data_IF_689523036924
#
_entry.id   IF_689523036924
#
_cell.length_a   1.000
_cell.length_b   1.000
_cell.length_c   1.000
_cell.angle_alpha   90.00
_cell.angle_beta   90.00
_cell.angle_gamma   90.00
#
_symmetry.space_group_name_H-M   'P 1'
#
loop_
_entity.id
_entity.type
_entity.pdbx_description
1 polymer ?
#
# COMPACT_ATOMS: atom_id res chain seq x y z
N UNK A 1 5.05 16.81 34.49
CA UNK A 1 4.57 15.84 33.91
C UNK A 1 5.89 14.66 34.32
N UNK A 2 5.32 13.78 35.10
CA UNK A 2 6.86 12.45 35.47
C UNK A 2 7.28 12.04 33.92
N UNK A 3 8.72 12.02 34.26
CA UNK A 3 9.75 11.12 33.71
C UNK A 3 9.06 9.45 33.13
N UNK A 4 8.97 9.41 32.14
CA UNK A 4 8.42 7.91 31.96
C UNK A 4 9.96 7.38 31.94
N UNK A 5 9.61 5.78 31.80
CA UNK A 5 10.79 4.93 32.94
C UNK A 5 11.57 4.96 31.26
N UNK A 6 12.76 4.68 31.03
CA UNK A 6 13.41 4.28 29.89
C UNK A 6 13.01 3.05 29.26
N UNK A 7 12.19 2.05 29.60
CA UNK A 7 11.97 0.71 29.11
C UNK A 7 10.55 1.15 28.61
N UNK A 8 9.96 2.56 28.47
CA UNK A 8 8.46 3.10 27.57
C UNK A 8 8.85 3.08 26.10
N UNK A 9 8.78 1.78 25.03
CA UNK A 9 9.00 1.63 24.11
C UNK A 9 7.39 2.44 23.23
N UNK A 10 7.25 3.43 22.74
CA UNK A 10 5.88 4.56 23.08
C UNK A 10 4.75 3.55 21.96
N UNK A 11 5.54 2.78 20.87
CA UNK A 11 5.49 2.47 19.39
C UNK A 11 5.86 0.79 19.08
N UNK A 12 4.60 0.12 19.06
CA UNK A 12 5.31 -1.31 18.18
C UNK A 12 6.00 -0.90 16.75
N UNK A 13 7.50 -0.90 17.15
CA UNK A 13 8.14 -0.56 15.40
C UNK A 13 8.19 -1.90 14.60
N UNK A 14 8.17 -3.23 15.32
CA UNK A 14 7.86 -4.61 14.46
C UNK A 14 6.66 -4.54 13.71
N UNK A 15 5.31 -4.13 14.65
CA UNK A 15 4.41 -4.38 13.93
C UNK A 15 3.84 -2.99 12.72
N UNK A 16 4.32 -2.01 12.83
CA UNK A 16 4.58 -0.93 11.99
C UNK A 16 5.32 -1.33 10.61
N UNK A 17 6.12 -2.15 10.96
CA UNK A 17 7.16 -2.48 9.32
C UNK A 17 6.88 -3.13 9.40
N UNK A 18 5.77 -4.28 9.67
CA UNK A 18 4.76 -5.51 9.11
C UNK A 18 3.99 -4.56 8.41
N UNK A 19 2.95 -3.90 8.91
CA UNK A 19 1.95 -3.13 8.19
C UNK A 19 2.35 -2.72 6.99
N UNK A 20 3.51 -2.21 6.78
CA UNK A 20 4.06 -1.43 5.44
C UNK A 20 4.72 -2.51 4.31
N UNK A 21 4.61 -3.27 4.92
CA UNK A 21 5.09 -4.64 3.90
C UNK A 21 3.59 -5.03 3.81
N UNK A 22 2.76 -5.37 4.66
CA UNK A 22 1.48 -5.46 3.66
C UNK A 22 0.61 -4.21 2.95
N UNK A 23 0.90 -3.15 3.03
CA UNK A 23 0.44 -2.07 2.18
C UNK A 23 1.46 -2.74 0.66
N UNK A 24 2.37 -2.51 0.83
CA UNK A 24 3.49 -2.65 -0.53
C UNK A 24 2.68 -3.44 -1.12
N UNK A 25 2.14 -5.43 0.04
CA UNK A 25 1.48 -6.18 -0.89
C UNK A 25 0.41 -6.18 -1.71
N UNK A 26 -0.05 -5.21 -0.86
CA UNK A 26 -1.38 -4.95 -1.86
C UNK A 26 -1.50 -4.30 -3.09
N UNK A 27 -0.48 -3.67 -3.19
CA UNK A 27 0.48 -2.53 -4.37
C UNK A 27 0.35 -3.76 -5.60
N UNK A 28 1.60 -4.64 -5.21
CA UNK A 28 2.02 -5.77 -6.01
C UNK A 28 0.75 -6.85 -6.56
N UNK A 29 -0.39 -6.94 -5.52
CA UNK A 29 -1.49 -7.42 -6.06
C UNK A 29 -1.85 -6.63 -6.92
N UNK A 30 -2.33 -5.26 -6.86
CA UNK A 30 -3.33 -4.49 -7.96
C UNK A 30 -2.50 -4.35 -9.52
N UNK A 31 -1.25 -4.55 -9.18
CA UNK A 31 -0.58 -4.47 -10.49
C UNK A 31 -0.43 -5.68 -11.30
N UNK A 32 -0.62 -6.95 -10.61
CA UNK A 32 -1.23 -8.32 -11.39
C UNK A 32 -2.45 -8.53 -11.62
N UNK A 33 -3.18 -7.84 -11.41
CA UNK A 33 -4.56 -7.51 -11.72
C UNK A 33 -4.64 -6.92 -12.60
N UNK A 34 -4.14 -5.66 -12.89
CA UNK A 34 -4.07 -4.91 -13.76
C UNK A 34 -3.68 -5.53 -15.14
N UNK A 35 -1.97 -6.16 -14.63
CA UNK A 35 -2.01 -6.75 -16.23
C UNK A 35 -2.41 -7.81 -16.83
N UNK A 36 -2.90 -8.82 -15.47
CA UNK A 36 -3.70 -10.56 -16.47
C UNK A 36 -5.16 -9.29 -16.99
N UNK A 37 -5.69 -8.12 -16.56
CA UNK A 37 -6.96 -8.07 -16.97
C UNK A 37 -6.84 -7.37 -18.63
N UNK A 38 -5.29 -6.63 -18.76
CA UNK A 38 -4.88 -6.09 -19.96
C UNK A 38 -4.57 -7.09 -20.80
N UNK A 39 -3.94 -8.49 -20.34
CA UNK A 39 -3.95 -9.24 -21.41
C UNK A 39 -4.82 -10.00 -21.60
N UNK A 40 -6.09 -9.77 -21.03
CA UNK A 40 -7.05 -10.64 -21.15
C UNK A 40 -8.50 -9.85 -21.75
N UNK A 41 -8.20 -8.60 -21.98
CA UNK A 41 -9.29 -7.59 -22.08
C UNK A 41 -10.06 -7.97 -23.69
N UNK A 42 -8.72 -8.12 -24.54
CA UNK A 42 -9.61 -8.57 -25.73
C UNK A 42 -10.43 -10.41 -26.04
N UNK A 43 -9.88 -10.99 -25.01
CA UNK A 43 -10.69 -12.40 -24.74
C UNK A 43 -12.10 -12.12 -23.82
N UNK A 44 -12.08 -11.15 -23.13
CA UNK A 44 -13.17 -10.81 -22.37
C UNK A 44 -14.30 -10.09 -22.97
N UNK A 45 -13.80 -9.43 -24.05
CA UNK A 45 -14.82 -8.03 -24.72
C UNK A 45 -15.52 -9.22 -25.90
N UNK A 46 -14.54 -10.07 -26.21
CA UNK A 46 -14.83 -10.76 -27.21
C UNK A 46 -16.47 -11.70 -26.74
N UNK A 47 -16.59 -11.93 -26.04
CA UNK A 47 -18.02 -12.57 -25.28
C UNK A 47 -19.11 -11.45 -24.93
N UNK A 48 -18.68 -10.52 -25.29
CA UNK A 48 -19.56 -9.41 -25.27
C UNK A 48 -20.34 -8.67 -26.49
N UNK A 49 -21.26 -8.21 -27.27
CA UNK A 49 -21.31 -7.82 -28.71
C UNK A 49 -22.94 -6.68 -28.00
N UNK A 50 -22.92 -5.41 -29.55
CA UNK A 50 -23.87 -4.20 -29.40
C UNK A 50 -23.48 -3.33 -27.84
N UNK A 51 -24.44 -3.08 -26.74
CA UNK A 51 -24.46 -2.10 -25.92
C UNK A 51 -23.60 -2.88 -25.07
N UNK A 52 -23.60 -4.17 -25.16
CA UNK A 52 -23.13 -4.55 -23.90
C UNK A 52 -21.29 -4.70 -24.12
N UNK A 53 -20.85 -4.33 -25.11
CA UNK A 53 -19.40 -4.80 -25.30
C UNK A 53 -19.26 -3.42 -25.09
N UNK A 54 -19.94 -2.10 -25.15
CA UNK A 54 -19.21 -0.42 -25.14
C UNK A 54 -19.39 -0.52 -23.01
N UNK A 55 -20.66 -1.01 -22.36
CA UNK A 55 -20.70 -1.25 -21.09
C UNK A 55 -19.18 -2.10 -20.66
N UNK A 56 -18.63 -2.83 -21.32
CA UNK A 56 -17.54 -3.60 -20.72
C UNK A 56 -16.64 -2.50 -20.75
N UNK A 57 -16.47 -2.09 -22.17
CA UNK A 57 -15.11 -1.02 -21.98
C UNK A 57 -15.27 0.04 -21.26
N UNK A 58 -16.50 0.47 -20.90
CA UNK A 58 -16.20 1.44 -19.99
C UNK A 58 -16.07 0.93 -18.19
N UNK A 59 -16.41 -0.43 -17.94
CA UNK A 59 -16.59 -0.92 -16.90
C UNK A 59 -14.94 -1.30 -16.44
N UNK A 60 -14.08 -1.60 -17.98
CA UNK A 60 -12.84 -1.98 -17.65
C UNK A 60 -12.04 -0.75 -17.67
N UNK A 61 -12.24 0.28 -17.96
CA UNK A 61 -11.71 1.65 -17.83
C UNK A 61 -11.73 1.84 -16.52
N UNK A 62 -12.68 1.58 -15.87
CA UNK A 62 -12.95 1.90 -14.61
C UNK A 62 -12.30 0.93 -13.36
N UNK A 63 -12.22 -0.23 -13.70
CA UNK A 63 -11.38 -1.50 -13.68
C UNK A 63 -9.68 -0.90 -13.52
N UNK A 64 -9.32 -0.32 -14.62
CA UNK A 64 -7.84 -0.03 -14.83
C UNK A 64 -7.22 1.23 -13.68
N UNK A 65 -8.53 2.27 -13.61
CA UNK A 65 -8.28 3.18 -12.96
C UNK A 65 -8.14 3.12 -11.83
N UNK A 66 -8.79 1.90 -10.76
CA UNK A 66 -9.07 1.88 -9.61
C UNK A 66 -7.51 0.93 -9.16
N UNK A 67 -7.05 0.13 -9.82
CA UNK A 67 -5.82 -0.79 -9.99
C UNK A 67 -4.68 0.24 -10.05
N UNK A 68 -4.90 1.23 -10.86
CA UNK A 68 -3.92 2.50 -11.11
C UNK A 68 -3.60 3.10 -9.34
N UNK A 69 -4.69 3.95 -9.33
CA UNK A 69 -4.99 4.31 -7.81
C UNK A 69 -4.42 3.30 -6.36
N UNK A 70 -5.05 2.21 -6.45
CA UNK A 70 -4.44 1.46 -5.58
C UNK A 70 -3.01 1.18 -5.54
N UNK A 71 -1.89 0.90 -7.05
CA UNK A 71 -0.60 0.83 -7.06
C UNK A 71 -0.24 2.13 -6.17
N UNK A 72 -0.71 3.28 -6.66
CA UNK A 72 -0.06 4.38 -6.67
C UNK A 72 0.06 4.62 -4.57
N UNK A 73 -1.46 4.44 -4.42
CA UNK A 73 -1.38 4.91 -2.63
C UNK A 73 -1.31 3.88 -1.60
N UNK A 74 -1.04 2.62 -2.31
CA UNK A 74 0.06 1.42 -1.84
C UNK A 74 1.70 1.76 -1.68
N UNK A 75 1.83 2.52 -2.55
CA UNK A 75 3.42 2.45 -3.45
C UNK A 75 3.82 3.97 -2.21
N UNK A 76 3.12 4.47 -1.75
CA UNK A 76 3.47 5.65 -1.25
C UNK A 76 3.03 5.49 -0.01
N UNK A 77 2.16 5.10 0.32
CA UNK A 77 1.43 4.63 1.70
C UNK A 77 2.62 3.51 2.56
N UNK A 78 3.20 2.53 1.77
CA UNK A 78 3.94 1.40 1.77
C UNK A 78 5.44 2.49 2.14
N UNK A 79 5.77 3.48 1.77
CA UNK A 79 7.08 4.23 2.36
C UNK A 79 7.08 4.94 3.06
N UNK A 80 5.95 5.63 2.96
CA UNK A 80 5.72 6.39 4.55
C UNK A 80 5.70 5.81 5.54
N UNK A 81 5.06 4.42 5.52
CA UNK A 81 4.98 3.64 6.82
C UNK A 81 6.24 3.25 7.28
N UNK A 82 7.32 2.22 6.42
CA UNK A 82 8.37 2.10 6.26
C UNK A 82 8.99 3.15 7.18
N UNK A 83 9.26 4.50 6.50
CA UNK A 83 10.13 5.80 6.88
C UNK A 83 9.97 5.96 8.61
N UNK A 84 8.40 6.26 8.45
CA UNK A 84 7.85 6.69 9.93
C UNK A 84 8.24 5.89 11.14
N UNK A 85 8.06 4.91 10.81
CA UNK A 85 8.45 3.41 11.83
C UNK A 85 9.86 3.76 11.87
N UNK A 86 11.12 3.77 10.97
CA UNK A 86 12.48 3.84 11.02
C UNK A 86 12.83 5.42 11.41
N UNK A 87 11.87 5.84 11.29
CA UNK A 87 12.87 7.51 11.83
C UNK A 87 12.67 7.62 13.25
N UNK A 88 11.25 7.40 14.08
CA UNK A 88 10.84 7.26 15.15
C UNK A 88 11.35 6.38 16.14
N UNK A 89 11.97 5.32 15.38
CA UNK A 89 12.92 4.15 16.42
C UNK A 89 14.05 5.12 16.71
N UNK A 90 14.47 5.40 15.42
CA UNK A 90 16.09 5.99 15.37
C UNK A 90 15.90 7.08 16.59
N UNK A 91 14.90 8.03 16.46
CA UNK A 91 14.60 8.95 17.49
C UNK A 91 14.29 8.56 18.76
N UNK A 92 14.00 7.42 19.34
CA UNK A 92 13.49 7.11 20.78
C UNK A 92 14.88 6.59 21.00
N UNK A 93 15.47 5.87 20.02
CA UNK A 93 16.69 5.13 20.33
C UNK A 93 17.96 6.01 20.91
N UNK A 94 17.99 7.62 20.19
CA UNK A 94 18.90 8.73 20.17
C UNK A 94 18.67 9.39 21.45
N UNK A 95 17.09 9.70 21.79
CA UNK A 95 16.63 10.10 22.86
C UNK A 95 17.22 9.37 24.01
N UNK A 96 16.82 8.35 24.43
CA UNK A 96 17.06 7.23 25.51
C UNK A 96 18.56 7.32 25.85
N UNK A 97 19.51 7.65 25.04
CA UNK A 97 20.91 7.63 25.23
C UNK A 97 21.72 9.39 25.70
N UNK A 98 20.63 10.39 25.04
CA UNK A 98 21.32 11.52 25.58
C UNK A 98 20.64 11.69 27.15
N UNK A 99 19.61 11.00 28.15
CA UNK A 99 19.38 11.44 29.39
C UNK A 99 19.35 10.03 29.94
N UNK A 100 20.42 9.52 30.43
CA UNK A 100 20.43 8.42 31.91
C UNK A 100 19.88 9.02 32.70
#
# INVERSE_FOLDING_TARGET
MPAGSPDDVYYNYPLMESIAMQIQQCGTTAQGLLDAGIANKQTLLGSFTGDTAMVFEESFTKFQHVCQDTIEVTGRGGIAYSRGASEMGTNEMNMSKQFP
#
